data_IF_953138803739
#
_entry.id   IF_953138803739
#
_cell.length_a   1.000
_cell.length_b   1.000
_cell.length_c   1.000
_cell.angle_alpha   90.00
_cell.angle_beta   90.00
_cell.angle_gamma   90.00
#
_symmetry.space_group_name_H-M   'P 1'
#
loop_
_entity.id
_entity.type
_entity.pdbx_description
1 polymer ?
#
# COMPACT_ATOMS: atom_id res chain seq x y z
N UNK A 1 -27.27 -42.84 23.06
CA UNK A 1 -28.18 -42.63 24.18
C UNK A 1 -27.71 -41.38 25.51
N UNK A 2 -28.48 -40.56 25.14
CA UNK A 2 -28.47 -39.19 26.04
C UNK A 2 -28.44 -37.90 25.61
N UNK A 3 -29.73 -37.20 25.74
CA UNK A 3 -29.83 -35.92 25.15
C UNK A 3 -29.87 -34.85 26.59
N UNK A 4 -29.32 -33.67 26.16
CA UNK A 4 -29.40 -32.48 26.93
C UNK A 4 -29.82 -31.35 26.17
N UNK A 5 -30.84 -30.71 26.38
CA UNK A 5 -31.32 -29.88 26.00
C UNK A 5 -31.23 -28.13 27.06
N UNK A 6 -30.89 -26.97 26.30
CA UNK A 6 -31.45 -25.68 26.81
C UNK A 6 -30.82 -24.82 25.87
N UNK A 7 -31.71 -23.73 24.80
CA UNK A 7 -32.03 -22.30 25.41
C UNK A 7 -30.48 -20.79 24.58
N UNK A 8 -31.22 -20.40 24.36
CA UNK A 8 -30.43 -18.98 23.67
C UNK A 8 -30.29 -17.50 24.83
N UNK A 9 -29.63 -16.54 24.75
CA UNK A 9 -29.83 -15.14 25.19
C UNK A 9 -29.77 -14.70 24.41
N UNK A 10 -31.22 -13.55 24.64
CA UNK A 10 -31.33 -12.30 23.95
C UNK A 10 -30.86 -10.82 24.82
N UNK A 11 -30.53 -10.15 23.96
CA UNK A 11 -30.01 -8.41 24.56
C UNK A 11 -30.99 -7.94 24.73
N UNK A 12 -31.28 -7.12 25.86
CA UNK A 12 -32.36 -5.99 26.19
C UNK A 12 -31.90 -4.86 27.14
N UNK A 13 -31.42 -3.74 26.27
CA UNK A 13 -30.87 -2.18 27.21
C UNK A 13 -31.77 -1.79 26.46
N UNK A 14 -32.72 -0.92 26.30
CA UNK A 14 -33.31 0.85 25.79
C UNK A 14 -32.82 1.98 26.88
N UNK A 15 -32.62 3.00 26.23
CA UNK A 15 -32.49 4.60 26.90
C UNK A 15 -34.00 5.39 27.19
N UNK A 16 -34.16 5.89 28.20
CA UNK A 16 -35.38 6.28 28.41
C UNK A 16 -34.77 7.97 28.20
N UNK A 17 -35.63 8.72 27.85
CA UNK A 17 -35.97 10.07 27.04
C UNK A 17 -37.17 10.56 28.09
N UNK A 18 -36.94 11.74 28.63
CA UNK A 18 -38.04 12.65 29.57
C UNK A 18 -38.21 13.86 28.70
N UNK A 19 -39.26 14.21 28.31
CA UNK A 19 -39.54 15.70 28.00
C UNK A 19 -40.83 16.05 28.61
N UNK A 20 -40.90 17.03 29.40
CA UNK A 20 -42.06 17.80 29.76
C UNK A 20 -42.27 18.98 29.44
N UNK A 21 -43.40 19.13 28.84
CA UNK A 21 -44.02 20.57 28.79
C UNK A 21 -44.95 20.65 29.28
N UNK A 22 -45.69 21.70 29.87
CA UNK A 22 -46.95 22.39 29.97
C UNK A 22 -46.95 23.93 30.90
N UNK A 23 -47.55 24.38 29.81
CA UNK A 23 -48.14 26.18 30.00
C UNK A 23 -49.20 25.93 30.83
N UNK A 24 -49.49 27.08 32.19
CA UNK A 24 -50.76 27.46 32.34
C UNK A 24 -50.61 28.68 32.88
N UNK A 25 -51.31 30.15 32.16
CA UNK A 25 -52.31 30.93 31.95
C UNK A 25 -52.58 31.71 33.53
N UNK A 26 -52.13 32.80 33.62
CA UNK A 26 -53.42 33.76 34.03
C UNK A 26 -53.60 34.52 35.05
N UNK A 27 -53.31 36.29 34.46
CA UNK A 27 -54.00 37.37 35.05
C UNK A 27 -53.83 38.01 36.14
N UNK A 28 -53.21 39.28 36.46
CA UNK A 28 -53.73 40.44 36.42
C UNK A 28 -54.09 40.70 37.94
N UNK A 29 -53.00 41.85 38.75
CA UNK A 29 -53.81 42.98 38.89
C UNK A 29 -52.70 43.93 39.29
N UNK A 30 -52.79 45.64 39.07
CA UNK A 30 -52.08 46.45 38.72
C UNK A 30 -51.95 47.38 40.10
N UNK A 31 -51.01 48.05 40.63
CA UNK A 31 -51.51 49.48 40.90
C UNK A 31 -50.26 49.90 41.76
N UNK A 32 -48.86 51.12 40.94
CA UNK A 32 -48.39 51.91 41.75
C UNK A 32 -47.09 51.87 42.54
N UNK A 33 -46.14 52.49 42.67
CA UNK A 33 -46.19 53.93 42.19
C UNK A 33 -44.77 54.23 43.50
N UNK A 34 -44.14 55.44 42.50
CA UNK A 34 -42.95 56.01 42.94
C UNK A 34 -41.98 55.83 44.37
N UNK A 35 -40.89 56.65 44.46
CA UNK A 35 -39.86 57.26 45.26
C UNK A 35 -39.35 56.41 45.60
N UNK A 36 -37.43 57.20 45.18
CA UNK A 36 -36.22 56.79 45.93
C UNK A 36 -36.18 56.32 47.44
N UNK A 37 -35.19 56.08 47.59
CA UNK A 37 -34.71 56.40 49.44
C UNK A 37 -33.36 55.69 48.61
N UNK A 38 -32.09 56.48 48.74
CA UNK A 38 -30.86 56.63 48.98
C UNK A 38 -31.01 56.11 50.57
N UNK A 39 -30.03 54.97 50.91
CA UNK A 39 -30.01 54.40 52.31
C UNK A 39 -28.50 54.10 52.32
N UNK A 40 -27.64 54.63 52.08
CA UNK A 40 -25.98 54.17 52.55
C UNK A 40 -25.84 53.59 54.00
N UNK A 41 -25.15 52.04 53.51
CA UNK A 41 -25.19 51.22 54.48
C UNK A 41 -23.97 49.79 54.23
N UNK A 42 -21.97 50.66 53.96
CA UNK A 42 -21.36 50.04 53.70
C UNK A 42 -21.75 48.33 53.81
N UNK A 43 -21.26 47.56 53.28
CA UNK A 43 -20.58 46.22 53.59
C UNK A 43 -19.80 45.81 52.76
N UNK A 44 -18.21 46.11 52.75
CA UNK A 44 -17.02 45.87 52.22
C UNK A 44 -17.02 44.09 52.05
N UNK A 45 -17.73 43.55 51.78
CA UNK A 45 -17.44 42.36 50.84
C UNK A 45 -17.05 42.78 48.84
N UNK A 46 -16.10 43.15 48.85
CA UNK A 46 -15.14 43.66 47.62
C UNK A 46 -14.39 42.07 47.97
N UNK A 47 -15.56 40.58 48.37
CA UNK A 47 -14.69 39.23 46.55
C UNK A 47 -14.08 39.67 45.53
N UNK A 48 -13.16 40.62 46.17
CA UNK A 48 -12.31 40.57 44.62
C UNK A 48 -11.69 39.34 44.03
N UNK A 49 -12.29 38.07 43.92
CA UNK A 49 -12.18 37.35 43.08
C UNK A 49 -11.99 37.86 42.12
N UNK A 50 -10.78 38.93 41.53
CA UNK A 50 -9.92 38.83 41.00
C UNK A 50 -9.39 37.13 40.55
N UNK A 51 -9.84 36.01 40.44
CA UNK A 51 -9.26 34.91 39.94
C UNK A 51 -8.48 35.52 38.69
N UNK A 52 -7.54 36.48 39.01
CA UNK A 52 -6.47 36.58 37.20
C UNK A 52 -5.93 35.03 36.82
N UNK A 53 -6.90 34.63 35.91
CA UNK A 53 -7.00 33.39 35.47
C UNK A 53 -6.07 34.36 34.01
N UNK A 54 -4.67 34.83 34.36
CA UNK A 54 -4.05 34.92 33.38
C UNK A 54 -2.98 33.49 32.89
N UNK A 55 -4.24 32.56 32.34
CA UNK A 55 -3.78 31.30 32.40
C UNK A 55 -3.33 31.82 31.04
N UNK A 56 -1.88 32.11 30.62
CA UNK A 56 -1.40 31.95 29.58
C UNK A 56 -1.86 31.30 28.35
N UNK A 57 -1.84 31.44 27.30
CA UNK A 57 -3.01 30.58 26.38
C UNK A 57 -1.26 29.88 25.85
N UNK A 58 -1.17 28.27 25.80
CA UNK A 58 -0.62 27.30 25.74
C UNK A 58 -0.31 27.46 24.03
N UNK A 59 0.75 27.94 23.49
CA UNK A 59 1.19 27.77 22.24
C UNK A 59 2.06 27.08 21.68
N UNK A 60 1.82 26.36 20.66
CA UNK A 60 3.04 25.42 19.95
C UNK A 60 4.00 26.69 19.40
N UNK A 61 5.42 26.55 19.72
CA UNK A 61 6.89 27.00 19.78
C UNK A 61 7.51 26.71 18.47
N UNK A 62 7.57 25.05 18.55
CA UNK A 62 7.88 24.49 17.20
C UNK A 62 7.73 22.52 17.21
N UNK A 63 8.27 21.80 15.92
CA UNK A 63 8.01 20.99 16.21
C UNK A 63 9.64 20.11 15.62
N UNK A 64 10.06 18.96 16.22
CA UNK A 64 11.58 18.21 16.19
C UNK A 64 10.90 16.75 15.51
N UNK A 65 12.24 16.92 14.32
CA UNK A 65 11.74 15.69 13.61
C UNK A 65 13.22 14.94 14.40
N UNK A 66 13.46 13.51 15.06
CA UNK A 66 14.18 12.79 15.54
C UNK A 66 13.97 11.12 14.92
N UNK A 67 15.07 10.48 14.71
CA UNK A 67 16.87 11.29 14.66
C UNK A 67 16.43 12.25 13.60
N UNK A 68 17.49 13.30 13.67
CA UNK A 68 18.10 14.15 12.41
C UNK A 68 18.53 13.45 11.39
N UNK A 69 19.31 12.38 11.24
CA UNK A 69 19.33 11.02 10.45
C UNK A 69 18.84 9.54 10.91
N UNK A 70 18.82 9.41 9.63
CA UNK A 70 18.51 7.63 9.05
C UNK A 70 19.84 7.54 8.22
N UNK A 71 20.79 6.27 9.00
CA UNK A 71 21.81 6.14 7.69
C UNK A 71 21.76 4.31 7.35
N UNK A 72 22.42 3.73 6.47
CA UNK A 72 22.77 2.74 5.87
C UNK A 72 21.61 1.50 5.83
N UNK A 73 19.52 2.81 5.91
CA UNK A 73 18.64 1.88 5.81
C UNK A 73 18.80 0.96 4.36
N UNK A 74 18.22 -0.40 4.70
CA UNK A 74 17.52 -1.21 3.55
C UNK A 74 16.70 -0.86 3.16
N UNK A 75 16.65 -1.50 1.58
CA UNK A 75 14.80 -1.65 1.28
C UNK A 75 14.05 -2.58 2.19
N UNK A 76 15.04 -3.26 3.07
CA UNK A 76 14.26 -4.37 3.64
C UNK A 76 13.76 -4.27 4.77
N UNK A 77 14.38 -2.89 5.73
CA UNK A 77 14.40 -2.68 7.07
C UNK A 77 14.14 -1.17 6.91
N UNK A 78 12.93 -1.31 7.90
CA UNK A 78 12.75 0.04 7.34
C UNK A 78 13.22 0.94 9.02
N UNK A 79 13.18 2.40 8.67
CA UNK A 79 13.24 2.99 9.60
C UNK A 79 12.41 3.78 10.11
N UNK A 80 12.80 4.26 11.52
CA UNK A 80 11.32 5.46 11.77
C UNK A 80 11.53 6.52 12.49
N UNK A 81 10.96 7.53 12.21
CA UNK A 81 11.27 9.23 12.36
C UNK A 81 10.14 9.68 13.58
N UNK A 82 9.84 10.29 14.32
CA UNK A 82 9.40 10.68 15.48
C UNK A 82 9.64 12.25 15.39
N UNK A 83 7.73 12.86 15.49
CA UNK A 83 8.04 13.96 15.01
C UNK A 83 7.27 14.29 16.73
N UNK A 84 8.21 15.39 17.30
CA UNK A 84 7.92 16.38 18.80
C UNK A 84 7.19 17.61 18.74
N UNK A 85 6.27 17.92 19.23
CA UNK A 85 5.43 19.19 19.12
C UNK A 85 6.42 19.71 20.29
N UNK A 86 6.99 21.29 20.88
CA UNK A 86 7.18 21.90 21.29
C UNK A 86 6.45 22.61 21.89
N UNK A 87 5.82 23.14 23.32
CA UNK A 87 5.27 24.14 23.45
C UNK A 87 5.54 25.29 24.40
N UNK A 88 4.67 26.60 24.81
CA UNK A 88 5.17 27.26 25.49
C UNK A 88 5.16 27.62 26.88
N UNK A 89 4.55 26.47 27.52
CA UNK A 89 4.60 25.74 28.95
C UNK A 89 6.01 25.03 29.20
N UNK A 90 6.49 24.81 28.10
CA UNK A 90 7.40 23.44 27.95
C UNK A 90 6.96 22.34 27.88
N UNK A 91 5.90 21.96 28.01
CA UNK A 91 5.27 20.60 27.26
C UNK A 91 5.78 20.12 26.39
N UNK A 92 5.72 18.75 26.09
CA UNK A 92 5.78 18.20 24.74
C UNK A 92 4.86 16.98 24.67
N UNK A 93 4.33 16.70 22.85
CA UNK A 93 3.63 16.06 22.44
C UNK A 93 3.80 15.59 21.21
N UNK A 94 4.01 13.80 21.09
CA UNK A 94 4.00 13.61 20.03
C UNK A 94 2.85 13.78 18.81
N UNK A 95 3.35 14.14 17.70
CA UNK A 95 2.61 14.86 16.72
C UNK A 95 3.37 14.32 15.32
N UNK A 96 3.46 12.97 15.24
CA UNK A 96 4.26 12.14 14.08
C UNK A 96 2.97 11.72 12.77
N UNK A 97 1.70 11.17 13.57
CA UNK A 97 1.16 10.91 12.86
C UNK A 97 0.10 12.22 11.91
N UNK A 98 -0.40 12.86 12.92
CA UNK A 98 -0.14 14.60 12.38
C UNK A 98 0.74 15.21 11.44
N UNK A 99 2.38 14.70 11.65
CA UNK A 99 2.10 15.65 10.63
C UNK A 99 2.00 15.34 9.14
N UNK A 100 2.43 16.47 7.86
CA UNK A 100 2.38 15.61 6.33
C UNK A 100 3.91 15.73 6.09
N UNK A 101 4.01 14.29 6.05
CA UNK A 101 5.08 13.71 5.68
C UNK A 101 5.52 14.17 4.08
N UNK A 102 6.60 14.58 3.84
CA UNK A 102 7.34 14.66 2.67
C UNK A 102 8.71 14.10 2.39
N UNK A 103 8.95 13.79 1.18
CA UNK A 103 10.64 12.99 1.12
C UNK A 103 10.74 13.95 -0.33
N UNK A 104 11.94 14.69 -0.19
CA UNK A 104 12.34 15.49 -1.83
C UNK A 104 12.91 14.64 -2.92
N UNK A 105 13.37 12.70 -2.55
CA UNK A 105 13.35 12.08 -3.87
C UNK A 105 12.80 10.58 -3.26
N UNK A 106 11.35 10.13 -4.03
CA UNK A 106 10.75 9.69 -3.95
C UNK A 106 11.23 8.26 -4.36
N UNK A 107 12.24 8.27 -5.02
CA UNK A 107 12.93 6.93 -5.82
C UNK A 107 14.14 6.51 -4.81
N UNK A 108 13.65 7.22 -3.88
CA UNK A 108 15.21 6.70 -2.47
C UNK A 108 14.12 6.45 -1.53
N UNK A 109 13.36 6.81 -1.05
CA UNK A 109 12.82 6.64 0.23
C UNK A 109 11.38 7.35 -0.08
N UNK A 110 10.49 6.58 1.20
CA UNK A 110 9.05 7.09 1.39
C UNK A 110 8.97 6.95 2.85
N UNK A 111 7.91 8.00 3.26
CA UNK A 111 7.77 7.92 5.06
C UNK A 111 6.02 8.01 5.04
N UNK A 112 5.80 6.66 5.54
CA UNK A 112 4.27 6.64 5.97
C UNK A 112 4.04 7.54 7.19
N UNK A 113 2.29 8.08 7.01
CA UNK A 113 2.22 9.01 7.89
C UNK A 113 2.45 8.51 9.61
N UNK A 114 2.92 7.68 10.35
CA UNK A 114 3.47 7.08 11.32
C UNK A 114 4.43 7.48 11.74
N UNK A 115 5.14 8.02 10.67
CA UNK A 115 6.86 7.95 11.13
C UNK A 115 7.36 6.75 10.41
N UNK A 116 7.11 5.74 9.47
CA UNK A 116 8.21 4.79 9.24
C UNK A 116 8.73 4.93 8.21
N UNK A 117 9.86 4.60 7.85
CA UNK A 117 10.55 4.91 6.88
C UNK A 117 11.24 3.56 6.03
N UNK A 118 10.62 3.83 4.99
CA UNK A 118 10.45 2.89 3.46
C UNK A 118 11.57 3.08 2.50
N UNK A 119 12.65 2.17 2.62
CA UNK A 119 13.20 2.46 1.20
C UNK A 119 13.35 1.77 0.23
N UNK A 120 13.66 2.91 -0.69
CA UNK A 120 13.01 2.72 -2.45
C UNK A 120 14.00 1.96 -3.04
N UNK A 121 15.20 3.53 -2.92
CA UNK A 121 16.25 3.06 -3.69
C UNK A 121 17.60 3.67 -3.25
N UNK A 122 18.73 3.33 -3.93
CA UNK A 122 19.89 3.72 -2.99
C UNK A 122 20.33 5.28 -3.61
N UNK A 123 20.55 6.20 -2.41
CA UNK A 123 20.65 7.34 -2.34
C UNK A 123 21.00 7.88 -1.09
N UNK A 124 20.64 8.95 -1.03
CA UNK A 124 20.61 10.32 -0.74
C UNK A 124 18.63 11.17 -0.44
N UNK A 125 18.17 11.34 0.40
CA UNK A 125 16.66 12.24 0.58
C UNK A 125 16.92 12.89 2.22
N UNK A 126 15.84 13.73 2.02
CA UNK A 126 15.42 14.63 3.07
C UNK A 126 14.15 14.47 3.38
N UNK A 127 13.66 14.01 4.56
CA UNK A 127 12.69 13.74 4.93
C UNK A 127 11.77 15.22 5.96
N UNK A 128 10.48 15.33 5.29
CA UNK A 128 9.90 16.74 6.11
C UNK A 128 8.89 16.59 6.57
N UNK A 129 8.77 16.79 7.82
CA UNK A 129 7.75 16.95 8.63
C UNK A 129 7.11 18.38 8.28
N UNK A 130 6.00 19.08 7.80
CA UNK A 130 5.07 20.28 8.22
C UNK A 130 3.57 19.78 9.31
N UNK A 131 3.93 20.59 10.41
CA UNK A 131 3.19 20.33 10.85
C UNK A 131 3.05 21.82 11.82
N UNK A 132 1.53 22.31 11.35
CA UNK A 132 1.02 23.05 11.33
C UNK A 132 1.92 24.28 10.60
N UNK A 133 2.35 25.50 11.51
CA UNK A 133 3.55 26.36 10.76
C UNK A 133 4.91 25.99 11.15
N UNK A 134 5.14 24.85 11.24
CA UNK A 134 6.40 24.37 12.03
C UNK A 134 6.83 23.42 10.61
N UNK A 135 8.12 23.44 10.22
CA UNK A 135 8.72 22.48 9.66
C UNK A 135 10.18 22.01 10.07
N UNK A 136 10.09 20.73 10.04
CA UNK A 136 11.64 20.05 10.72
C UNK A 136 11.97 18.95 9.61
N UNK A 137 13.12 18.58 9.95
CA UNK A 137 13.58 17.40 8.58
C UNK A 137 14.79 16.29 9.30
N UNK A 138 14.83 15.40 8.58
CA UNK A 138 15.73 14.15 8.94
C UNK A 138 16.22 14.17 7.82
N UNK A 139 17.81 13.54 7.57
CA UNK A 139 18.76 13.60 6.56
C UNK A 139 18.48 11.68 6.23
N UNK A 140 17.93 10.86 5.02
CA UNK A 140 17.84 9.64 5.01
C UNK A 140 18.91 9.43 3.96
N UNK A 141 19.70 8.40 4.43
CA UNK A 141 20.67 7.55 3.40
C UNK A 141 20.21 5.91 3.73
N UNK A 142 19.75 5.82 2.04
CA UNK A 142 19.38 4.31 1.82
C UNK A 142 21.04 3.78 1.01
N UNK A 143 20.88 2.33 1.29
CA UNK A 143 21.80 1.27 0.62
C UNK A 143 21.27 0.66 -0.44
N UNK A 144 22.15 -0.08 -0.98
CA UNK A 144 22.05 -1.12 -2.30
C UNK A 144 20.24 -1.56 -1.44
N UNK A 145 19.60 -2.16 -3.14
CA UNK A 145 18.73 -3.00 -3.36
C UNK A 145 19.09 -4.22 -2.89
N UNK A 146 17.93 -5.04 -2.05
CA UNK A 146 18.71 -6.55 -2.17
C UNK A 146 17.74 -7.50 -2.81
N UNK A 147 18.58 -8.33 -3.18
CA UNK A 147 18.05 -9.27 -4.60
C UNK A 147 16.77 -10.37 -3.72
N UNK A 148 15.93 -10.12 -4.75
CA UNK A 148 14.90 -11.29 -4.66
C UNK A 148 14.99 -12.34 -3.84
N UNK A 149 14.00 -12.74 -3.06
CA UNK A 149 13.97 -14.06 -1.94
C UNK A 149 12.49 -14.31 -2.26
N UNK A 150 12.29 -15.73 -1.46
CA UNK A 150 11.25 -16.14 -1.55
C UNK A 150 9.88 -14.82 -0.59
N UNK A 151 9.10 -14.71 -1.16
CA UNK A 151 8.03 -13.67 -0.44
C UNK A 151 7.86 -12.52 -1.19
N UNK A 152 8.81 -12.03 -1.96
CA UNK A 152 9.12 -10.89 -2.40
C UNK A 152 8.39 -10.55 -3.51
N UNK A 153 8.39 -11.96 -4.71
CA UNK A 153 7.91 -11.33 -5.70
C UNK A 153 6.46 -13.12 -6.07
N UNK A 154 5.94 -12.62 -6.78
CA UNK A 154 4.80 -13.69 -6.86
C UNK A 154 4.36 -13.59 -8.45
N UNK A 155 4.31 -14.60 -9.01
CA UNK A 155 3.33 -14.82 -10.16
C UNK A 155 2.19 -14.48 -9.65
N UNK A 156 2.04 -13.72 -10.56
CA UNK A 156 0.67 -12.74 -10.82
C UNK A 156 -0.31 -13.33 -11.86
N UNK A 157 0.02 -13.27 -12.87
CA UNK A 157 -0.82 -13.81 -14.12
C UNK A 157 0.15 -14.49 -15.03
N UNK A 158 -0.63 -16.11 -15.46
CA UNK A 158 0.32 -16.44 -16.57
C UNK A 158 -0.93 -16.96 -17.52
N UNK A 159 -0.16 -16.93 -19.46
CA UNK A 159 -1.17 -16.94 -20.37
C UNK A 159 -0.06 -18.05 -20.94
N UNK A 160 -1.06 -19.61 -20.72
CA UNK A 160 -0.28 -20.46 -21.44
C UNK A 160 -1.08 -21.10 -23.26
N UNK A 161 -2.08 -20.86 -23.48
CA UNK A 161 -2.79 -20.87 -24.85
C UNK A 161 -3.92 -19.49 -25.06
N UNK A 162 -2.97 -18.98 -25.90
CA UNK A 162 -3.74 -17.17 -26.09
C UNK A 162 -4.73 -17.69 -27.24
N UNK A 163 -5.31 -17.15 -27.17
CA UNK A 163 -6.86 -17.21 -28.92
C UNK A 163 -6.39 -16.90 -29.67
N UNK A 164 -6.84 -17.94 -30.49
CA UNK A 164 -6.76 -17.30 -31.90
C UNK A 164 -6.66 -16.19 -32.62
N UNK A 165 -6.09 -15.39 -32.76
CA UNK A 165 -6.01 -14.26 -33.43
C UNK A 165 -6.04 -12.97 -32.05
N UNK A 166 -5.49 -13.61 -30.93
CA UNK A 166 -5.04 -12.66 -29.83
C UNK A 166 -3.83 -12.34 -30.00
N UNK A 167 -3.47 -10.62 -29.51
CA UNK A 167 -2.09 -10.43 -29.57
C UNK A 167 -1.93 -9.82 -28.12
N UNK A 168 -2.14 -10.44 -26.81
CA UNK A 168 -1.85 -9.72 -25.62
C UNK A 168 -0.53 -9.04 -25.44
N UNK A 169 0.71 -8.99 -26.59
CA UNK A 169 2.06 -8.37 -26.28
C UNK A 169 1.61 -6.71 -27.06
N UNK A 170 0.54 -7.11 -27.79
CA UNK A 170 0.15 -5.35 -28.91
C UNK A 170 1.63 -4.93 -29.98
N UNK A 171 2.13 -6.15 -29.94
CA UNK A 171 3.16 -6.01 -31.34
C UNK A 171 2.67 -5.89 -32.73
N UNK A 172 1.08 -6.16 -32.69
CA UNK A 172 0.67 -6.03 -34.37
C UNK A 172 0.38 -7.94 -34.61
N UNK A 173 1.10 -8.54 -34.36
CA UNK A 173 0.85 -10.43 -34.63
C UNK A 173 0.61 -10.77 -33.63
N UNK A 174 -0.59 -11.74 -34.49
CA UNK A 174 -0.87 -12.61 -33.34
C UNK A 174 -0.18 -14.01 -33.50
N UNK A 175 0.75 -14.51 -32.74
CA UNK A 175 1.31 -15.53 -32.90
C UNK A 175 1.01 -16.47 -31.30
N UNK A 176 0.56 -17.74 -31.56
CA UNK A 176 0.58 -19.02 -30.15
C UNK A 176 1.64 -18.78 -29.11
N UNK A 177 2.67 -18.55 -29.87
CA UNK A 177 4.03 -18.68 -28.82
C UNK A 177 4.71 -17.72 -28.65
N UNK A 178 4.65 -16.68 -29.17
CA UNK A 178 5.52 -15.16 -29.11
C UNK A 178 4.37 -14.87 -27.80
N UNK A 179 2.93 -14.88 -27.56
CA UNK A 179 2.19 -14.31 -26.94
C UNK A 179 1.85 -14.96 -26.02
N UNK A 180 2.56 -16.05 -25.87
CA UNK A 180 2.27 -16.79 -24.05
C UNK A 180 3.13 -15.60 -22.85
N UNK A 181 2.76 -15.44 -21.83
CA UNK A 181 3.20 -14.88 -20.84
C UNK A 181 3.16 -14.97 -19.18
N UNK A 182 4.32 -14.67 -19.08
CA UNK A 182 4.21 -15.07 -17.36
C UNK A 182 4.31 -13.46 -17.03
N UNK A 183 3.88 -12.71 -15.52
CA UNK A 183 3.41 -11.39 -15.16
C UNK A 183 4.27 -11.71 -13.75
N UNK A 184 4.75 -11.22 -13.45
CA UNK A 184 5.78 -11.05 -11.99
C UNK A 184 5.24 -9.52 -11.67
N UNK A 185 5.02 -9.98 -10.04
CA UNK A 185 4.61 -8.33 -9.35
C UNK A 185 5.49 -8.25 -8.35
N UNK A 186 5.79 -7.55 -7.67
CA UNK A 186 6.60 -6.94 -6.25
C UNK A 186 5.44 -6.93 -5.38
N UNK A 187 5.02 -8.28 -4.50
CA UNK A 187 4.33 -7.81 -3.17
C UNK A 187 4.63 -7.61 -2.14
N UNK A 188 6.35 -7.34 -2.31
CA UNK A 188 7.05 -6.64 -1.17
C UNK A 188 6.29 -5.15 -0.89
N UNK A 189 6.84 -4.79 0.33
CA UNK A 189 6.81 -3.35 1.04
C UNK A 189 8.07 -2.39 0.47
N UNK A 190 8.99 -3.04 -0.27
CA UNK A 190 10.24 -2.40 -0.72
C UNK A 190 10.44 -3.09 -1.70
N UNK A 191 11.78 -2.21 -2.91
CA UNK A 191 12.21 -2.20 -4.09
C UNK A 191 12.98 -3.77 -3.57
N UNK A 192 12.99 -4.66 -4.63
CA UNK A 192 13.88 -5.76 -4.94
C UNK A 192 14.68 -5.59 -6.22
N UNK A 193 15.69 -6.48 -5.94
CA UNK A 193 16.63 -6.69 -7.40
C UNK A 193 16.19 -7.75 -7.64
N UNK A 194 16.36 -7.85 -9.52
CA UNK A 194 15.64 -9.31 -9.92
C UNK A 194 17.36 -9.79 -10.68
N UNK A 195 18.47 -8.45 -10.50
CA UNK A 195 19.41 -9.49 -11.75
C UNK A 195 19.58 -10.58 -11.26
N UNK A 196 19.78 -11.76 -12.24
CA UNK A 196 20.22 -12.81 -12.27
C UNK A 196 19.02 -13.57 -11.70
N UNK A 197 18.06 -13.04 -11.57
CA UNK A 197 16.64 -14.18 -11.20
C UNK A 197 15.75 -14.96 -12.17
N UNK A 198 15.86 -16.04 -12.31
CA UNK A 198 15.20 -16.56 -13.43
C UNK A 198 13.83 -17.38 -13.09
N UNK A 199 13.19 -17.80 -14.55
CA UNK A 199 12.31 -18.11 -14.50
C UNK A 199 11.84 -19.86 -15.41
N UNK A 200 11.94 -20.57 -15.10
CA UNK A 200 11.83 -21.98 -14.89
C UNK A 200 10.78 -22.57 -15.63
N UNK A 201 10.54 -23.37 -16.52
CA UNK A 201 9.10 -24.57 -16.48
C UNK A 201 10.16 -25.67 -15.86
N UNK A 202 9.34 -26.35 -14.88
CA UNK A 202 10.31 -27.35 -14.63
C UNK A 202 10.23 -28.54 -15.23
N UNK A 203 10.05 -28.85 -16.51
CA UNK A 203 10.27 -30.22 -17.42
C UNK A 203 11.30 -29.77 -18.04
N UNK A 204 11.98 -28.37 -18.10
CA UNK A 204 13.40 -28.16 -18.96
C UNK A 204 14.66 -28.17 -18.28
N UNK A 205 15.63 -28.17 -19.08
CA UNK A 205 17.04 -28.32 -18.33
C UNK A 205 17.84 -26.85 -18.54
N UNK A 206 16.89 -25.95 -18.71
CA UNK A 206 17.56 -24.44 -18.76
C UNK A 206 16.39 -23.67 -18.40
N UNK A 207 17.15 -22.17 -18.01
CA UNK A 207 16.19 -21.06 -17.80
C UNK A 207 15.10 -20.79 -19.20
N UNK A 208 13.77 -20.13 -18.95
CA UNK A 208 13.41 -19.68 -19.89
C UNK A 208 13.59 -18.25 -20.07
N UNK A 209 13.42 -17.63 -18.74
CA UNK A 209 14.20 -16.15 -18.94
C UNK A 209 14.96 -15.79 -17.61
N UNK A 210 15.90 -15.14 -17.91
CA UNK A 210 17.28 -14.52 -17.28
C UNK A 210 16.91 -13.30 -16.85
N UNK A 211 17.03 -11.95 -16.18
CA UNK A 211 17.01 -10.91 -15.67
C UNK A 211 18.45 -10.28 -15.60
N UNK A 212 18.55 -9.49 -16.38
CA UNK A 212 19.59 -8.79 -17.14
C UNK A 212 20.12 -7.68 -15.75
N UNK A 213 21.17 -6.95 -16.05
CA UNK A 213 21.93 -6.14 -14.81
C UNK A 213 20.82 -5.07 -14.70
N UNK A 214 20.74 -4.59 -13.55
CA UNK A 214 19.74 -3.74 -13.43
C UNK A 214 18.21 -3.25 -13.82
N UNK A 215 17.79 -4.57 -13.15
CA UNK A 215 16.61 -5.25 -13.01
C UNK A 215 16.08 -4.77 -12.09
N UNK A 216 15.04 -4.22 -11.43
CA UNK A 216 14.63 -3.69 -9.95
C UNK A 216 13.24 -3.91 -10.47
N UNK A 217 12.26 -4.33 -9.70
CA UNK A 217 10.51 -4.15 -9.08
C UNK A 217 10.58 -3.38 -7.94
N UNK A 218 9.84 -2.08 -8.07
CA UNK A 218 9.52 -1.34 -6.85
C UNK A 218 8.52 -1.57 -6.12
N UNK A 219 7.98 -1.51 -5.74
CA UNK A 219 6.70 -2.51 -4.60
C UNK A 219 5.59 -1.72 -5.33
N UNK A 220 4.82 -2.79 -5.45
CA UNK A 220 3.52 -3.43 -6.58
C UNK A 220 3.97 -3.07 -7.98
N UNK A 221 5.10 -2.86 -8.63
CA UNK A 221 5.55 -2.92 -9.70
C UNK A 221 5.76 -4.10 -10.10
N UNK A 222 4.98 -4.46 -11.62
CA UNK A 222 4.94 -5.67 -12.37
C UNK A 222 6.40 -5.90 -13.60
N UNK A 223 6.25 -6.94 -13.87
CA UNK A 223 7.13 -7.56 -15.26
C UNK A 223 6.67 -8.19 -15.71
N UNK A 224 6.00 -8.21 -16.92
CA UNK A 224 5.77 -9.58 -18.25
C UNK A 224 6.95 -9.66 -19.23
N UNK A 225 6.94 -11.36 -18.96
CA UNK A 225 7.86 -11.85 -19.75
C UNK A 225 6.75 -12.25 -20.70
N UNK A 226 6.94 -11.90 -21.56
CA UNK A 226 6.38 -12.76 -23.29
C UNK A 226 7.39 -13.84 -23.82
N UNK A 227 6.55 -15.02 -24.87
CA UNK A 227 7.26 -15.81 -25.55
C UNK A 227 8.26 -15.41 -25.93
N UNK A 228 7.89 -14.24 -27.05
CA UNK A 228 8.93 -13.73 -28.07
C UNK A 228 8.07 -12.37 -28.56
N UNK A 229 8.27 -11.80 -29.80
CA UNK A 229 7.58 -10.98 -29.88
C UNK A 229 8.65 -9.24 -29.84
N UNK A 230 7.64 -8.22 -30.09
CA UNK A 230 8.18 -6.88 -29.73
C UNK A 230 7.31 -6.17 -28.72
N UNK A 231 7.11 -6.85 -27.77
CA UNK A 231 5.77 -6.25 -26.35
C UNK A 231 5.98 -4.69 -26.62
N UNK A 232 4.69 -4.22 -26.65
CA UNK A 232 4.34 -2.74 -26.64
C UNK A 232 3.32 -2.45 -26.35
N UNK A 233 3.40 -2.73 -24.99
CA UNK A 233 2.17 -1.97 -23.65
C UNK A 233 3.13 -1.07 -22.87
N UNK A 234 2.44 -0.03 -22.73
CA UNK A 234 2.30 1.29 -22.58
C UNK A 234 1.80 1.51 -21.05
N UNK A 235 1.58 0.78 -20.26
CA UNK A 235 1.05 0.37 -19.15
C UNK A 235 1.64 1.16 -17.66
N UNK A 236 1.71 1.99 -17.20
CA UNK A 236 2.45 2.97 -15.86
C UNK A 236 2.37 1.67 -15.07
N UNK A 237 3.96 1.45 -14.51
CA UNK A 237 4.26 1.02 -13.28
C UNK A 237 4.49 -0.55 -13.79
N UNK A 238 4.27 -0.99 -15.19
CA UNK A 238 4.73 -2.47 -16.08
C UNK A 238 5.92 -2.54 -16.62
N UNK A 239 7.07 -3.13 -16.46
CA UNK A 239 7.85 -3.28 -17.93
C UNK A 239 7.50 -4.82 -18.50
N UNK A 240 7.74 -4.38 -20.11
CA UNK A 240 7.03 -5.88 -20.39
C UNK A 240 8.20 -5.73 -21.85
N UNK A 241 8.69 -7.11 -21.85
CA UNK A 241 9.73 -7.99 -23.14
C UNK A 241 9.82 -9.17 -23.22
N UNK A 242 10.55 -9.52 -24.22
CA UNK A 242 10.30 -10.89 -24.50
C UNK A 242 11.11 -11.72 -23.72
N UNK A 243 11.21 -12.78 -23.46
CA UNK A 243 11.64 -13.96 -22.88
C UNK A 243 13.28 -14.28 -23.54
N UNK A 244 14.40 -13.87 -22.67
CA UNK A 244 16.24 -14.09 -22.95
C UNK A 244 16.27 -14.89 -21.56
N UNK A 245 16.96 -15.65 -22.31
CA UNK A 245 17.76 -17.32 -21.77
C UNK A 245 19.14 -16.93 -22.31
N UNK A 246 19.97 -16.12 -22.73
CA UNK A 246 21.26 -16.33 -23.29
C UNK A 246 21.22 -17.54 -24.21
N UNK A 247 20.37 -18.21 -25.05
CA UNK A 247 20.57 -19.31 -25.86
C UNK A 247 19.93 -18.68 -26.85
N UNK A 248 20.58 -18.40 -27.96
CA UNK A 248 19.76 -18.05 -29.20
C UNK A 248 18.78 -19.04 -29.81
N UNK A 249 19.27 -19.99 -29.86
CA UNK A 249 18.63 -21.49 -30.09
C UNK A 249 17.21 -21.44 -30.41
N UNK A 250 16.65 -20.83 -28.76
CA UNK A 250 15.43 -20.87 -28.22
C UNK A 250 14.80 -19.63 -28.01
N UNK A 251 14.55 -19.10 -29.49
CA UNK A 251 13.87 -17.73 -29.48
C UNK A 251 13.02 -17.15 -29.16
N UNK A 252 12.47 -18.30 -28.73
CA UNK A 252 11.00 -18.13 -28.27
C UNK A 252 10.76 -18.82 -26.65
N UNK A 253 11.17 -18.44 -25.81
CA UNK A 253 11.78 -18.79 -24.78
C UNK A 253 10.77 -19.04 -23.68
N UNK A 254 9.34 -19.11 -23.98
CA UNK A 254 8.74 -19.84 -22.74
C UNK A 254 8.34 -20.70 -22.80
N UNK A 255 8.07 -21.39 -24.06
CA UNK A 255 7.26 -22.71 -24.24
C UNK A 255 6.19 -23.72 -23.35
N UNK A 256 5.72 -22.94 -22.72
CA UNK A 256 4.93 -22.89 -21.83
C UNK A 256 3.62 -24.14 -22.89
N UNK A 257 3.67 -25.12 -22.02
CA UNK A 257 2.61 -26.36 -22.26
C UNK A 257 1.05 -25.94 -21.90
N UNK A 258 0.10 -25.92 -22.90
CA UNK A 258 -1.36 -25.98 -23.51
C UNK A 258 -1.75 -27.09 -22.54
N UNK A 259 -1.29 -28.04 -22.29
CA UNK A 259 -1.75 -29.32 -21.05
C UNK A 259 -1.81 -28.92 -19.56
N UNK A 260 -1.27 -27.84 -19.40
CA UNK A 260 -0.67 -28.30 -18.27
C UNK A 260 0.93 -27.87 -17.71
N UNK A 261 1.05 -26.82 -17.06
CA UNK A 261 2.87 -26.97 -16.17
C UNK A 261 3.06 -26.34 -15.08
N UNK A 262 4.39 -26.65 -14.65
CA UNK A 262 5.04 -25.96 -13.26
C UNK A 262 6.20 -25.30 -13.58
N UNK A 263 5.81 -23.53 -13.56
CA UNK A 263 6.94 -22.80 -13.58
C UNK A 263 7.27 -22.34 -11.78
N UNK A 264 8.55 -22.10 -12.21
CA UNK A 264 9.36 -21.89 -10.72
C UNK A 264 10.04 -20.38 -11.45
N UNK A 265 10.02 -19.86 -10.41
CA UNK A 265 10.69 -17.85 -10.03
C UNK A 265 11.69 -18.76 -8.96
N UNK A 266 13.27 -18.63 -9.58
CA UNK A 266 14.79 -18.85 -8.75
C UNK A 266 15.27 -17.69 -8.90
N UNK A 267 16.04 -17.09 -7.02
CA UNK A 267 16.71 -16.33 -7.06
C UNK A 267 18.11 -16.29 -7.52
N UNK A 268 18.79 -15.83 -6.98
CA UNK A 268 20.63 -15.81 -7.87
C UNK A 268 21.27 -16.76 -7.31
N UNK A 269 20.83 -17.71 -5.91
CA UNK A 269 21.15 -18.29 -5.51
C UNK A 269 21.36 -19.90 -5.34
N UNK A 270 19.82 -19.97 -6.49
CA UNK A 270 19.15 -20.81 -7.11
C UNK A 270 18.19 -21.44 -6.36
N UNK A 271 17.51 -20.71 -5.43
CA UNK A 271 16.74 -21.07 -4.80
C UNK A 271 14.83 -21.02 -5.15
N UNK A 272 13.80 -21.38 -5.46
CA UNK A 272 12.91 -21.32 -5.30
C UNK A 272 12.15 -20.27 -4.51
N UNK A 273 11.70 -19.03 -4.99
CA UNK A 273 11.08 -17.72 -4.63
C UNK A 273 9.74 -17.24 -4.76
N UNK A 274 9.50 -18.11 -5.85
CA UNK A 274 8.16 -17.96 -6.23
C UNK A 274 7.42 -19.62 -7.57
N UNK A 275 6.60 -19.53 -7.59
CA UNK A 275 5.90 -20.93 -8.47
C UNK A 275 4.68 -21.14 -8.86
N UNK A 276 3.88 -21.46 -9.58
CA UNK A 276 2.38 -21.41 -10.20
C UNK A 276 2.51 -22.69 -10.69
N UNK A 277 1.31 -23.72 -10.68
CA UNK A 277 1.37 -24.76 -11.65
C UNK A 277 -0.09 -24.71 -12.05
N UNK A 278 -0.38 -24.94 -12.93
CA UNK A 278 -1.64 -24.59 -14.10
C UNK A 278 -1.71 -26.55 -14.70
N UNK A 279 -2.93 -26.80 -14.91
CA UNK A 279 -3.47 -27.89 -15.48
C UNK A 279 -4.07 -27.96 -17.03
N UNK A 280 -4.14 -26.86 -17.21
CA UNK A 280 -4.45 -27.20 -18.68
C UNK A 280 -6.05 -27.18 -19.24
N UNK A 281 -6.56 -26.83 -17.75
CA UNK A 281 -8.18 -26.81 -17.66
C UNK A 281 -8.70 -25.37 -18.07
N UNK A 282 -7.63 -24.64 -18.64
CA UNK A 282 -8.10 -23.04 -19.28
C UNK A 282 -7.54 -23.35 -20.68
N UNK A 283 -8.85 -23.04 -21.83
CA UNK A 283 -8.35 -22.73 -22.80
C UNK A 283 -8.46 -20.97 -23.07
N UNK A 284 -7.46 -20.42 -23.94
CA UNK A 284 -8.05 -18.87 -24.59
C UNK A 284 -7.76 -18.38 -23.75
N UNK A 285 -6.88 -18.21 -22.40
CA UNK A 285 -7.74 -17.52 -21.43
C UNK A 285 -6.00 -17.72 -20.03
N UNK A 286 -5.83 -16.46 -19.06
CA UNK A 286 -5.01 -16.35 -18.46
C UNK A 286 -5.12 -17.14 -17.29
N UNK A 287 -4.49 -17.73 -16.19
CA UNK A 287 -4.66 -17.99 -14.96
C UNK A 287 -4.24 -16.84 -14.21
N UNK A 288 -4.76 -16.45 -13.04
CA UNK A 288 -4.38 -15.47 -12.08
C UNK A 288 -4.54 -15.86 -10.80
N UNK A 289 -3.64 -15.10 -10.12
CA UNK A 289 -3.47 -15.61 -8.40
C UNK A 289 -4.26 -14.28 -8.26
N UNK A 290 -5.54 -15.07 -7.13
CA UNK A 290 -6.62 -14.64 -6.70
C UNK A 290 -6.36 -14.27 -5.00
N UNK A 291 -7.00 -13.51 -4.42
CA UNK A 291 -6.55 -12.07 -5.06
C UNK A 291 -5.32 -11.85 -5.32
N UNK A 292 -5.15 -10.65 -7.19
CA UNK A 292 -4.10 -10.87 -7.32
C UNK A 292 -2.58 -10.22 -6.50
N UNK A 293 -1.77 -10.51 -6.03
CA UNK A 293 -0.86 -10.11 -5.59
C UNK A 293 -0.82 -10.45 -4.39
N UNK A 294 -1.69 -10.29 -3.72
CA UNK A 294 -1.56 -11.13 -1.96
C UNK A 294 -2.34 -12.71 -2.01
N UNK A 295 -2.74 -13.18 -3.33
CA UNK A 295 -3.35 -14.33 -3.01
C UNK A 295 -2.56 -15.69 -2.61
N UNK A 296 -3.10 -16.70 -2.18
CA UNK A 296 -2.46 -18.28 -2.22
C UNK A 296 -2.73 -18.94 -3.43
N UNK A 297 -3.73 -18.67 -4.11
CA UNK A 297 -4.65 -19.47 -5.58
C UNK A 297 -4.67 -18.99 -6.25
N UNK A 298 -4.76 -19.75 -7.61
CA UNK A 298 -4.99 -19.15 -8.50
C UNK A 298 -6.21 -19.44 -9.24
N UNK A 299 -7.08 -18.62 -9.96
CA UNK A 299 -8.50 -18.80 -10.36
C UNK A 299 -8.22 -18.54 -12.23
N UNK A 300 -9.12 -18.85 -12.85
CA UNK A 300 -9.40 -18.10 -14.41
C UNK A 300 -9.49 -16.55 -14.16
N UNK A 301 -8.97 -15.86 -15.57
CA UNK A 301 -8.79 -14.17 -15.30
C UNK A 301 -10.29 -13.61 -15.19
N UNK A 302 -11.19 -14.65 -16.41
CA UNK A 302 -12.75 -13.85 -16.63
C UNK A 302 -13.66 -14.71 -15.24
N UNK A 303 -13.20 -15.27 -14.06
CA UNK A 303 -13.81 -15.33 -12.84
C UNK A 303 -13.28 -14.75 -11.98
N UNK A 304 -12.08 -13.96 -11.84
CA UNK A 304 -12.21 -12.88 -11.22
C UNK A 304 -13.34 -11.63 -11.51
N UNK A 305 -13.38 -11.45 -10.28
CA UNK A 305 -14.71 -10.33 -10.14
C UNK A 305 -14.35 -9.15 -10.37
N UNK A 306 -15.17 -8.82 -11.62
CA UNK A 306 -14.66 -7.83 -12.39
C UNK A 306 -13.57 -7.33 -13.61
N UNK A 307 -13.07 -8.84 -13.77
CA UNK A 307 -12.45 -9.40 -14.86
C UNK A 307 -13.10 -8.34 -16.20
N UNK A 308 -12.09 -8.10 -17.56
CA UNK A 308 -12.04 -7.32 -18.93
C UNK A 308 -11.10 -8.18 -19.15
N UNK A 309 -11.40 -8.85 -20.54
CA UNK A 309 -11.09 -9.86 -21.27
C UNK A 309 -10.97 -11.51 -20.92
N UNK A 310 -9.87 -11.56 -21.75
CA UNK A 310 -9.42 -13.14 -21.26
C UNK A 310 -7.84 -13.47 -20.39
N UNK A 311 -7.32 -11.90 -20.47
CA UNK A 311 -6.12 -11.50 -19.88
C UNK A 311 -6.03 -9.97 -20.14
N UNK A 312 -4.74 -9.98 -19.37
CA UNK A 312 -4.95 -8.78 -18.67
C UNK A 312 -3.30 -8.03 -18.38
N UNK A 313 -1.94 -8.31 -19.41
CA UNK A 313 -1.06 -8.04 -18.85
C UNK A 313 -0.62 -7.09 -18.93
N UNK A 314 -0.23 -6.31 -17.40
CA UNK A 314 0.39 -5.09 -16.98
C UNK A 314 -0.44 -4.63 -16.82
N UNK A 315 -1.70 -4.86 -16.32
CA UNK A 315 -2.92 -4.91 -15.05
C UNK A 315 -3.13 -5.34 -14.73
N UNK A 316 -3.88 -5.03 -13.31
CA UNK A 316 -4.86 -5.66 -13.12
C UNK A 316 -5.78 -6.50 -14.08
N UNK A 317 -6.57 -8.06 -13.42
CA UNK A 317 -7.93 -8.25 -14.02
C UNK A 317 -8.80 -7.45 -14.59
N UNK A 318 -8.87 -6.65 -13.73
CA UNK A 318 -10.23 -5.20 -13.52
C UNK A 318 -9.66 -4.14 -14.59
N UNK A 319 -8.42 -4.47 -15.13
CA UNK A 319 -7.54 -3.36 -16.18
C UNK A 319 -7.63 -1.68 -15.20
N UNK A 320 -7.22 -2.06 -13.83
CA UNK A 320 -6.54 -0.86 -13.02
C UNK A 320 -5.33 -1.19 -13.24
N UNK A 321 -4.41 -0.09 -13.18
CA UNK A 321 -2.54 0.44 -13.04
C UNK A 321 -2.77 -0.85 -11.64
N UNK A 322 -1.28 -1.46 -11.44
CA UNK A 322 -1.04 -1.55 -10.45
C UNK A 322 -1.07 -1.21 -8.84
N UNK A 323 -0.69 -1.36 -8.03
CA UNK A 323 -0.89 -0.41 -6.54
C UNK A 323 0.24 0.29 -6.42
N UNK A 324 0.46 1.74 -6.24
CA UNK A 324 1.31 2.34 -5.97
C UNK A 324 2.57 1.97 -4.84
N UNK A 325 3.82 2.50 -4.74
CA UNK A 325 4.21 2.55 -3.31
C UNK A 325 3.58 2.98 -2.34
N UNK A 326 2.52 3.77 -2.08
CA UNK A 326 2.03 4.41 -1.23
C UNK A 326 0.62 3.90 -1.20
N UNK A 327 -0.04 3.10 -2.20
CA UNK A 327 -1.02 1.88 -1.99
C UNK A 327 0.06 0.81 -1.32
N UNK A 328 0.93 0.29 -1.53
CA UNK A 328 1.58 -1.02 -0.66
C UNK A 328 2.03 -0.67 1.04
N UNK A 329 2.55 0.45 1.20
CA UNK A 329 2.74 0.89 2.39
C UNK A 329 1.87 1.35 3.23
N UNK A 330 0.91 2.21 2.41
CA UNK A 330 -0.49 2.88 3.35
C UNK A 330 -0.88 1.19 4.55
N UNK A 331 -1.09 1.63 6.02
CA UNK A 331 -2.00 0.14 6.56
C UNK A 331 -3.10 0.47 6.19
#
# INVERSE_FOLDING_TARGET
MRTFSLFPFLLNGCIDIGFEAKDTSGNGHNLEGDSDTDTDSDSDTDADSDTDSDTDEVTAEGVVVSPDSLSLLTTRSPGALTATAEWSDGSETDVTAECAWTVDNVDVAFVTPDGAVHGIGPGEAVATCTWNAFDDTSDLSVGPVGPARAGDVVINELLADPAVGADPNNDGTSDATEDEFVELVNAAGYTVDLEGVTLWDTQQSIARHTFGANSTLKPGEAVVIFGGGEPNLKEDRCNAFPAYNEDNSLKYGLALNNDGDTLTVRDVDGDDIGSVTYDGSIEDASVVLNPEIDGASYTHHAYVTGSMGPSSPCTLATSEAFPTVSDRLAP
#
